data_IF_738913285977
#
_entry.id   IF_738913285977
#
_cell.length_a   1.000
_cell.length_b   1.000
_cell.length_c   1.000
_cell.angle_alpha   90.00
_cell.angle_beta   90.00
_cell.angle_gamma   90.00
#
_symmetry.space_group_name_H-M   'P 1'
#
loop_
_entity.id
_entity.type
_entity.pdbx_description
1 polymer ?
#
# COMPACT_ATOMS: atom_id res chain seq x y z
N UNK A 1 -2.39 15.02 9.39
CA UNK A 1 -3.29 14.29 8.80
C UNK A 1 -3.63 13.08 9.74
N UNK A 2 -4.97 13.09 9.87
CA UNK A 2 -5.53 12.04 10.91
C UNK A 2 -5.43 10.42 10.44
N UNK A 3 -5.40 9.33 11.32
CA UNK A 3 -5.54 8.18 11.17
C UNK A 3 -6.64 8.00 9.56
N UNK A 4 -8.05 8.31 10.15
CA UNK A 4 -9.17 8.44 9.04
C UNK A 4 -8.62 8.63 7.58
N UNK A 5 -8.07 9.45 8.13
CA UNK A 5 -7.81 10.20 6.29
C UNK A 5 -6.99 9.36 5.48
N UNK A 6 -6.12 8.69 5.92
CA UNK A 6 -5.57 7.21 5.31
C UNK A 6 -6.87 5.95 4.54
N UNK A 7 -7.48 5.99 5.38
CA UNK A 7 -8.67 4.80 4.76
C UNK A 7 -9.25 5.57 3.66
N UNK A 8 -9.16 4.18 2.61
CA UNK A 8 -9.91 4.59 1.45
C UNK A 8 -9.55 5.28 0.27
N UNK A 9 -8.23 6.16 0.66
CA UNK A 9 -7.58 6.65 -0.27
C UNK A 9 -6.60 5.27 -0.80
N UNK A 10 -6.47 6.44 -2.38
CA UNK A 10 -5.81 5.14 -3.13
C UNK A 10 -4.13 5.53 -3.15
N UNK A 11 -4.03 4.35 -3.52
CA UNK A 11 -2.75 3.81 -4.23
C UNK A 11 -1.58 3.84 -5.08
N UNK A 12 -0.93 4.34 -5.60
CA UNK A 12 -0.67 4.66 -7.11
C UNK A 12 0.50 3.87 -7.34
N UNK A 13 1.22 3.23 -8.20
CA UNK A 13 2.84 2.55 -8.25
C UNK A 13 3.28 3.46 -9.70
N UNK A 14 4.35 4.32 -9.63
CA UNK A 14 4.35 5.41 -10.55
C UNK A 14 2.86 5.83 -10.48
N UNK A 15 2.69 6.01 -11.80
CA UNK A 15 1.09 6.97 -12.20
C UNK A 15 0.31 6.12 -12.27
N UNK A 16 0.41 4.87 -12.47
CA UNK A 16 -1.05 3.61 -12.45
C UNK A 16 -1.48 3.21 -10.92
N UNK A 17 -2.47 2.93 -10.71
CA UNK A 17 -3.37 3.06 -9.52
C UNK A 17 -3.93 1.64 -9.14
N UNK A 18 -2.86 1.19 -7.94
CA UNK A 18 -2.95 -0.05 -7.53
C UNK A 18 -3.57 -0.49 -6.50
N UNK A 19 -4.27 0.10 -5.99
CA UNK A 19 -5.64 -0.83 -5.13
C UNK A 19 -5.60 0.99 -4.31
N UNK A 20 -6.67 0.28 -2.50
CA UNK A 20 -6.86 1.42 -1.65
C UNK A 20 -6.58 0.98 -0.39
N UNK A 21 -6.39 2.00 0.28
CA UNK A 21 -5.75 1.83 1.83
C UNK A 21 -7.04 1.09 2.84
N UNK A 22 -7.09 0.23 3.18
CA UNK A 22 -8.09 -0.19 4.33
C UNK A 22 -7.82 -0.24 5.87
N UNK A 23 -6.62 -0.32 6.27
CA UNK A 23 -5.94 -0.40 7.30
C UNK A 23 -4.64 0.34 7.94
N UNK A 24 -4.69 0.88 8.79
CA UNK A 24 -3.41 1.46 9.26
C UNK A 24 -2.60 0.46 10.37
N UNK A 25 -1.39 -0.22 10.19
CA UNK A 25 -0.34 -0.57 11.00
C UNK A 25 0.28 0.59 11.94
N UNK A 26 -0.08 0.55 13.40
CA UNK A 26 1.42 1.25 14.11
C UNK A 26 1.96 0.72 15.09
N UNK A 27 3.36 1.75 14.74
CA UNK A 27 4.08 0.95 16.18
C UNK A 27 4.03 1.86 17.45
N UNK A 28 3.16 1.05 18.40
CA UNK A 28 2.81 1.47 19.49
C UNK A 28 4.29 2.28 20.21
N UNK A 29 5.39 1.87 20.35
CA UNK A 29 6.25 1.97 20.88
C UNK A 29 6.62 2.90 20.21
N UNK A 30 7.28 3.36 18.67
CA UNK A 30 7.83 4.17 18.39
C UNK A 30 6.03 5.29 17.81
N UNK A 31 5.49 4.88 17.65
CA UNK A 31 4.04 6.09 17.49
C UNK A 31 4.29 6.50 15.76
N UNK A 32 4.45 5.18 15.19
CA UNK A 32 4.53 5.90 13.55
C UNK A 32 4.05 4.64 12.86
N UNK A 33 3.68 4.93 11.67
CA UNK A 33 3.11 4.12 10.66
C UNK A 33 3.97 3.09 10.14
N UNK A 34 3.76 1.75 10.22
CA UNK A 34 4.46 0.68 9.89
C UNK A 34 4.29 0.35 8.36
N UNK A 35 3.33 -0.06 8.34
CA UNK A 35 2.15 -0.62 7.39
C UNK A 35 1.16 0.05 7.10
N UNK A 36 0.91 -0.62 5.62
CA UNK A 36 -0.96 -0.17 5.23
C UNK A 36 -1.39 -1.61 4.69
N UNK A 37 -2.47 -1.88 5.22
CA UNK A 37 -3.23 -3.13 4.58
C UNK A 37 -4.22 -2.11 3.52
N UNK A 38 -3.50 -2.41 2.02
CA UNK A 38 -3.86 -2.23 0.45
C UNK A 38 -5.28 -3.00 0.62
N UNK A 39 -5.72 -3.02 -0.31
CA UNK A 39 -6.22 -3.81 -1.13
C UNK A 39 -6.21 -3.70 -2.54
N UNK A 40 -5.75 -4.14 -3.51
CA UNK A 40 -5.34 -4.49 -4.54
C UNK A 40 -6.55 -4.82 -5.62
N UNK A 41 -6.25 -3.59 -6.58
CA UNK A 41 -7.46 -3.82 -7.68
C UNK A 41 -6.77 -5.22 -8.51
N UNK A 42 -7.83 -5.77 -8.69
CA UNK A 42 -7.77 -6.88 -9.13
C UNK A 42 -6.51 -7.78 -10.14
N UNK A 43 -6.47 -6.60 -11.29
CA UNK A 43 -5.81 -6.54 -12.25
C UNK A 43 -4.13 -6.90 -11.70
N UNK A 44 -4.05 -6.00 -10.78
CA UNK A 44 -2.92 -5.51 -10.06
C UNK A 44 -2.49 -6.79 -9.56
N UNK A 45 -3.59 -7.30 -8.55
CA UNK A 45 -2.63 -8.89 -7.51
C UNK A 45 -2.87 -9.55 -8.87
N UNK A 46 -3.31 -9.74 -9.44
CA UNK A 46 -3.29 -10.80 -11.03
C UNK A 46 -1.64 -10.60 -11.31
N UNK A 47 -1.33 -9.60 -11.69
CA UNK A 47 0.08 -9.43 -12.19
C UNK A 47 0.90 -9.22 -11.46
N UNK A 48 0.90 -8.69 -10.20
CA UNK A 48 1.97 -8.71 -9.31
C UNK A 48 2.19 -10.11 -7.98
N UNK A 49 0.94 -10.99 -7.94
CA UNK A 49 1.23 -11.73 -6.90
C UNK A 49 0.36 -12.99 -7.20
N UNK A 50 0.34 -13.13 -8.87
CA UNK A 50 -0.83 -14.37 -9.64
C UNK A 50 -2.03 -14.47 -8.40
N UNK A 51 -2.87 -13.68 -7.82
CA UNK A 51 -3.86 -14.10 -7.51
C UNK A 51 -5.04 -13.92 -8.62
N UNK A 52 -6.23 -14.63 -8.80
CA UNK A 52 -6.86 -15.36 -9.77
C UNK A 52 -8.49 -14.31 -9.21
N UNK A 53 -8.69 -13.89 -7.90
CA UNK A 53 -9.52 -13.67 -7.21
C UNK A 53 -9.48 -11.81 -6.59
N UNK A 54 -10.96 -11.69 -6.88
CA UNK A 54 -10.99 -9.51 -6.30
C UNK A 54 -10.82 -9.71 -4.93
N UNK A 55 -10.41 -8.40 -4.50
CA UNK A 55 -10.58 -8.09 -2.67
C UNK A 55 -9.37 -8.71 -2.19
N UNK A 56 -8.31 -8.83 -2.80
CA UNK A 56 -7.16 -9.40 -2.78
C UNK A 56 -6.17 -8.38 -1.71
N UNK A 57 -6.06 -8.18 0.05
CA UNK A 57 -5.49 -7.34 0.83
C UNK A 57 -3.69 -8.00 0.76
N UNK A 58 -3.11 -7.00 0.98
CA UNK A 58 -1.57 -7.10 1.36
C UNK A 58 -0.83 -6.12 2.32
N UNK A 59 -0.17 -5.88 2.72
CA UNK A 59 0.47 -5.35 3.99
C UNK A 59 1.60 -4.79 3.03
N UNK A 60 1.85 -3.11 3.02
CA UNK A 60 2.29 -2.45 2.46
C UNK A 60 3.83 -1.52 3.29
N UNK A 61 4.87 -2.48 3.68
CA UNK A 61 5.78 -2.04 4.38
C UNK A 61 6.28 -0.59 3.96
N UNK A 62 5.48 0.22 4.54
CA UNK A 62 6.20 1.70 4.37
C UNK A 62 7.25 2.43 5.24
N UNK A 63 7.45 1.52 6.07
CA UNK A 63 8.77 1.69 6.97
C UNK A 63 9.86 1.30 6.42
N UNK A 64 10.17 1.05 5.53
CA UNK A 64 11.01 0.20 4.34
C UNK A 64 11.21 0.91 3.19
N UNK A 65 10.35 1.68 3.00
CA UNK A 65 10.62 2.67 1.55
C UNK A 65 11.29 3.76 2.29
N UNK A 66 12.71 3.72 1.48
CA UNK A 66 13.35 5.14 1.05
C UNK A 66 12.76 6.00 1.09
N UNK A 67 13.82 7.29 1.72
CA UNK A 67 12.83 8.70 1.83
C UNK A 67 12.64 9.68 0.70
N UNK A 68 11.74 10.31 0.59
CA UNK A 68 10.98 10.31 -0.56
C UNK A 68 10.70 9.44 -1.67
N UNK A 69 10.60 8.27 -1.88
CA UNK A 69 9.69 7.28 -2.61
C UNK A 69 7.72 7.35 -2.44
N UNK A 70 7.44 7.35 -1.04
CA UNK A 70 6.35 7.54 -1.31
C UNK A 70 5.66 8.87 -1.10
N UNK A 71 5.10 9.45 -1.40
CA UNK A 71 4.78 11.09 -1.70
C UNK A 71 3.24 11.32 -1.24
N UNK A 72 2.38 11.82 0.08
CA UNK A 72 1.05 12.20 -0.51
C UNK A 72 0.57 13.03 -0.93
N UNK A 73 -0.62 12.88 -1.50
CA UNK A 73 -1.48 13.81 -2.44
C UNK A 73 -2.45 13.88 -1.93
N UNK A 74 -3.46 14.61 -2.36
CA UNK A 74 -5.03 14.74 -2.36
C UNK A 74 -5.34 13.59 -3.06
N UNK A 75 -4.88 12.74 -4.24
CA UNK A 75 -5.55 12.02 -4.51
C UNK A 75 -4.82 10.28 -3.79
N UNK A 76 -4.08 10.55 -3.03
CA UNK A 76 -4.18 9.68 -2.26
C UNK A 76 -2.00 9.07 -2.10
N UNK A 77 -1.69 7.87 -2.49
CA UNK A 77 -0.01 7.57 -1.98
C UNK A 77 0.47 7.30 -3.12
N UNK A 78 1.04 8.31 -3.59
CA UNK A 78 2.08 7.68 -4.72
C UNK A 78 3.24 7.19 -4.74
N UNK A 79 3.42 6.13 -4.66
CA UNK A 79 5.29 5.29 -4.87
C UNK A 79 5.85 5.31 -6.08
N UNK A 80 7.26 6.15 -5.62
CA UNK A 80 7.94 5.83 -6.92
C UNK A 80 8.56 4.91 -7.22
N UNK A 81 7.87 3.54 -7.19
CA UNK A 81 8.51 2.68 -7.65
C UNK A 81 7.23 1.21 -8.70
N UNK A 82 8.26 1.00 -9.35
CA UNK A 82 7.00 0.27 -10.53
C UNK A 82 6.42 -1.11 -9.72
N UNK A 83 5.47 -0.85 -10.26
CA UNK A 83 4.73 -2.51 -10.11
C UNK A 83 5.39 -3.41 -10.39
N UNK A 84 6.24 -3.82 -10.87
CA UNK A 84 7.10 -4.89 -11.39
C UNK A 84 8.04 -4.73 -9.71
N UNK A 85 8.03 -4.12 -9.29
CA UNK A 85 8.97 -4.38 -7.94
C UNK A 85 8.13 -3.95 -6.34
N UNK A 86 6.81 -3.73 -6.81
CA UNK A 86 5.33 -4.12 -5.72
C UNK A 86 6.19 -5.02 -4.69
N UNK A 87 6.18 -6.05 -5.51
CA UNK A 87 6.15 -7.38 -4.40
C UNK A 87 7.60 -7.27 -2.84
N UNK A 88 8.27 -6.35 -3.26
CA UNK A 88 9.32 -6.00 -2.44
C UNK A 88 8.95 -5.56 -0.83
N UNK A 89 7.51 -4.85 -1.20
CA UNK A 89 7.25 -4.39 -0.11
C UNK A 89 6.32 -4.53 0.82
N UNK A 90 5.14 -6.14 -0.66
CA UNK A 90 4.28 -6.32 -0.23
C UNK A 90 4.62 -7.47 0.85
N UNK A 91 3.61 -8.03 2.08
CA UNK A 91 3.64 -9.24 2.33
C UNK A 91 2.09 -9.43 2.64
N UNK A 92 2.05 -11.35 2.44
CA UNK A 92 0.43 -11.71 3.38
C UNK A 92 -0.55 -10.72 4.89
N UNK A 93 -1.40 -10.28 4.62
CA UNK A 93 -2.20 -9.99 5.61
C UNK A 93 -2.13 -10.85 7.28
N UNK A 94 -1.45 -11.02 8.00
CA UNK A 94 -1.84 -12.09 8.92
C UNK A 94 -3.12 -11.72 9.68
N UNK A 95 -3.49 -12.71 10.11
CA UNK A 95 -4.90 -13.91 10.66
C UNK A 95 -4.77 -13.80 11.56
#
# INVERSE_FOLDING_TARGET
>A
MKGKDFIDKDVFALDEKIGKIKEIEVDPQEYKVTHLEVELDKNIAESVLGAKKGGVRNMLNVSALEKGTGIWTDNGLHLKVAKDKLHMYLSPVKT
#
